data_IF_333389840623
#
_entry.id   IF_333389840623
#
_cell.length_a   1.000
_cell.length_b   1.000
_cell.length_c   1.000
_cell.angle_alpha   90.00
_cell.angle_beta   90.00
_cell.angle_gamma   90.00
#
_symmetry.space_group_name_H-M   'P 1'
#
loop_
_entity.id
_entity.type
_entity.pdbx_description
1 polymer ?
#
# COMPACT_ATOMS: atom_id res chain seq x y z
N UNK A 1 21.02 -2.53 -40.27
CA UNK A 1 21.85 -1.88 -39.45
C UNK A 1 20.72 -0.44 -39.00
N UNK A 2 19.45 -0.31 -39.54
CA UNK A 2 18.27 0.99 -39.08
C UNK A 2 17.90 0.45 -37.65
N UNK A 3 17.85 -0.65 -37.15
CA UNK A 3 17.09 -1.08 -36.00
C UNK A 3 17.44 -0.89 -34.76
N UNK A 4 18.99 -0.82 -34.75
CA UNK A 4 19.83 -0.25 -33.72
C UNK A 4 19.66 0.74 -32.82
N UNK A 5 19.93 1.94 -34.06
CA UNK A 5 19.76 3.27 -33.55
C UNK A 5 18.05 3.75 -33.25
N UNK A 6 16.95 3.27 -33.72
CA UNK A 6 15.63 3.20 -33.72
C UNK A 6 15.65 2.78 -32.35
N UNK A 7 15.96 1.58 -31.73
CA UNK A 7 16.08 1.03 -30.42
C UNK A 7 16.52 1.98 -29.54
N UNK A 8 17.82 2.44 -29.62
CA UNK A 8 18.23 3.84 -28.86
C UNK A 8 18.09 4.68 -28.64
N UNK A 9 17.04 5.45 -29.53
CA UNK A 9 16.62 6.75 -29.68
C UNK A 9 15.07 6.22 -28.52
N UNK A 10 14.72 4.98 -28.41
CA UNK A 10 13.63 4.99 -28.25
C UNK A 10 13.70 4.55 -26.38
N UNK A 11 15.05 3.57 -26.24
CA UNK A 11 15.52 4.02 -24.82
C UNK A 11 15.88 5.19 -23.91
N UNK A 12 16.50 6.09 -25.16
CA UNK A 12 16.76 7.44 -24.42
C UNK A 12 15.61 8.20 -24.22
N UNK A 13 14.48 7.91 -25.09
CA UNK A 13 13.09 8.41 -24.67
C UNK A 13 12.66 8.18 -23.45
N UNK A 14 12.56 6.82 -23.01
CA UNK A 14 11.68 5.98 -22.42
C UNK A 14 12.85 6.53 -20.95
N UNK A 15 13.74 6.53 -21.19
CA UNK A 15 14.69 7.05 -20.30
C UNK A 15 14.49 8.61 -19.30
N UNK A 16 13.91 9.44 -20.26
CA UNK A 16 14.32 10.86 -20.16
C UNK A 16 12.96 11.10 -19.68
N UNK A 17 11.57 10.27 -20.20
CA UNK A 17 10.59 9.84 -19.59
C UNK A 17 10.20 9.86 -18.26
N UNK A 18 11.33 8.50 -17.89
CA UNK A 18 11.18 7.74 -16.75
C UNK A 18 12.03 8.92 -15.71
N UNK A 19 12.98 9.46 -15.69
CA UNK A 19 13.18 10.90 -15.36
C UNK A 19 12.53 12.13 -14.81
N UNK A 20 11.94 12.38 -15.98
CA UNK A 20 10.43 13.17 -15.70
C UNK A 20 9.14 12.77 -15.19
N UNK A 21 9.17 11.40 -15.39
CA UNK A 21 8.03 10.85 -14.56
C UNK A 21 8.59 10.73 -12.45
N UNK A 22 9.77 10.68 -12.43
CA UNK A 22 10.66 10.90 -10.64
C UNK A 22 10.58 12.12 -11.09
N UNK A 23 10.85 12.84 -10.66
CA UNK A 23 11.16 14.12 -10.89
C UNK A 23 9.18 14.41 -10.98
N UNK A 24 8.40 14.29 -11.57
CA UNK A 24 7.08 14.48 -11.01
C UNK A 24 6.42 14.18 -9.88
N UNK A 25 6.87 12.60 -9.66
CA UNK A 25 6.41 11.92 -8.44
C UNK A 25 7.11 12.80 -7.40
N UNK A 26 8.42 13.45 -7.21
CA UNK A 26 9.40 13.87 -6.14
C UNK A 26 8.65 15.24 -5.83
N UNK A 27 8.30 15.85 -7.08
CA UNK A 27 7.54 16.93 -6.82
C UNK A 27 6.39 17.22 -6.67
N UNK A 28 5.48 15.93 -6.76
CA UNK A 28 4.04 15.54 -6.35
C UNK A 28 4.12 15.42 -4.57
N UNK A 29 5.47 14.73 -4.12
CA UNK A 29 5.40 14.08 -2.93
C UNK A 29 5.60 15.74 -2.32
N UNK A 30 5.83 16.53 -2.12
CA UNK A 30 6.20 17.73 -1.55
C UNK A 30 4.85 18.65 -1.69
N UNK A 31 3.70 17.82 -2.26
CA UNK A 31 2.45 18.67 -1.88
C UNK A 31 2.80 17.55 -0.62
N UNK A 32 2.53 18.52 0.96
CA UNK A 32 2.05 17.39 2.34
C UNK A 32 0.81 16.82 2.15
N UNK A 33 1.24 15.40 1.94
CA UNK A 33 -0.05 14.39 2.04
C UNK A 33 -0.46 14.94 3.54
N UNK A 34 -1.68 15.50 3.24
CA UNK A 34 -2.37 16.44 4.35
C UNK A 34 -1.96 15.79 5.59
N UNK A 35 -1.38 16.31 6.68
CA UNK A 35 -0.99 16.08 8.38
C UNK A 35 -2.41 15.48 8.88
N UNK A 36 -3.28 14.87 8.22
CA UNK A 36 -4.16 14.70 8.56
C UNK A 36 -3.45 13.16 9.37
N UNK A 37 -2.26 12.59 9.53
CA UNK A 37 -2.05 11.78 10.06
C UNK A 37 -2.00 11.45 11.29
N UNK A 38 -1.12 12.74 11.60
CA UNK A 38 -0.35 13.43 12.47
C UNK A 38 -2.18 13.50 13.67
N UNK A 39 -2.98 14.39 13.01
CA UNK A 39 -4.22 14.53 13.72
C UNK A 39 -5.31 13.79 14.54
N UNK A 40 -4.57 12.14 14.03
CA UNK A 40 -5.58 11.24 13.73
C UNK A 40 -4.18 10.25 15.25
N UNK A 41 -3.43 10.37 15.44
CA UNK A 41 -2.17 10.25 16.36
C UNK A 41 -2.67 10.54 17.72
N UNK A 42 -2.78 12.31 17.77
CA UNK A 42 -2.81 12.99 19.19
C UNK A 42 -4.21 13.19 19.68
N UNK A 43 -5.55 12.31 18.29
CA UNK A 43 -6.71 12.39 19.07
C UNK A 43 -7.12 11.40 19.86
N UNK A 44 -6.92 11.75 21.18
CA UNK A 44 -7.72 10.71 22.23
C UNK A 44 -9.29 10.53 21.81
N UNK A 45 -9.40 11.11 21.27
CA UNK A 45 -11.22 11.15 20.63
C UNK A 45 -11.50 10.23 19.63
N UNK A 46 -12.37 9.33 19.14
CA UNK A 46 -13.16 8.74 17.96
C UNK A 46 -13.69 9.44 16.89
N UNK A 47 -13.80 9.44 16.22
CA UNK A 47 -13.97 10.37 15.16
C UNK A 47 -15.54 10.44 14.90
N UNK A 48 -16.24 11.93 14.34
CA UNK A 48 -17.55 11.86 14.89
C UNK A 48 -18.68 11.10 13.93
N UNK A 49 -18.19 10.15 12.87
CA UNK A 49 -18.50 8.91 12.08
C UNK A 49 -18.37 7.81 12.53
N UNK A 50 -17.75 7.42 13.63
CA UNK A 50 -17.58 6.02 13.98
C UNK A 50 -18.86 5.51 14.84
N UNK A 51 -18.78 4.55 14.05
CA UNK A 51 -20.48 3.87 14.88
C UNK A 51 -19.89 2.27 15.65
N UNK A 52 -19.42 2.01 16.86
CA UNK A 52 -19.42 1.19 17.50
C UNK A 52 -19.87 -0.54 16.83
N UNK A 53 -20.97 -0.21 17.26
CA UNK A 53 -22.48 -1.72 16.52
C UNK A 53 -21.76 -1.72 14.80
N UNK A 54 -21.57 -0.56 13.49
CA UNK A 54 -21.37 -1.03 12.14
C UNK A 54 -19.96 -1.77 12.63
N UNK A 55 -19.09 -1.17 13.32
CA UNK A 55 -17.47 -1.57 13.78
C UNK A 55 -17.84 -3.45 14.14
N UNK A 56 -18.52 -3.84 15.20
CA UNK A 56 -18.38 -4.70 15.93
C UNK A 56 -19.13 -5.83 14.80
N UNK A 57 -20.44 -5.39 13.85
CA UNK A 57 -20.89 -6.01 12.99
C UNK A 57 -19.56 -6.54 11.92
N UNK A 58 -18.78 -5.77 11.21
CA UNK A 58 -17.86 -5.54 10.26
C UNK A 58 -16.53 -7.16 11.43
N UNK A 59 -16.46 -7.05 12.55
CA UNK A 59 -15.27 -7.83 12.78
C UNK A 59 -16.24 -9.21 12.83
N UNK A 60 -17.68 -9.68 13.11
CA UNK A 60 -18.19 -10.54 13.54
C UNK A 60 -18.30 -11.34 11.98
N UNK A 61 -18.25 -10.37 11.26
CA UNK A 61 -18.59 -10.79 9.64
C UNK A 61 -17.10 -11.09 9.15
N UNK A 62 -16.05 -10.43 9.45
CA UNK A 62 -14.74 -11.13 9.52
C UNK A 62 -14.46 -12.68 9.84
N UNK A 63 -14.83 -12.54 11.46
CA UNK A 63 -14.65 -14.00 11.54
C UNK A 63 -15.54 -15.03 11.00
N UNK A 64 -16.74 -15.14 10.82
CA UNK A 64 -17.17 -15.73 9.99
C UNK A 64 -16.65 -16.40 8.43
N UNK A 65 -16.01 -15.23 8.01
CA UNK A 65 -15.77 -15.10 6.67
C UNK A 65 -14.35 -15.30 6.23
N UNK A 66 -13.45 -15.40 7.31
CA UNK A 66 -11.69 -15.62 7.75
C UNK A 66 -10.79 -15.86 6.08
N UNK A 67 -11.40 -17.27 5.92
CA UNK A 67 -10.96 -17.74 4.79
C UNK A 67 -11.10 -16.79 3.43
N UNK A 68 -12.54 -16.39 2.92
CA UNK A 68 -12.50 -16.12 1.80
C UNK A 68 -12.56 -14.79 1.87
N UNK A 69 -12.39 -13.93 2.83
CA UNK A 69 -11.37 -12.57 2.93
C UNK A 69 -9.62 -12.52 2.90
N UNK A 70 -9.46 -13.79 3.55
CA UNK A 70 -7.82 -14.03 3.51
C UNK A 70 -7.48 -14.03 1.94
N UNK A 71 -8.09 -15.01 1.13
CA UNK A 71 -7.91 -15.57 -0.15
C UNK A 71 -8.29 -14.00 -1.13
N UNK A 72 -9.53 -13.07 -0.58
CA UNK A 72 -9.21 -12.31 -1.64
C UNK A 72 -8.49 -11.44 -1.08
N UNK A 73 -7.81 -11.08 -0.35
CA UNK A 73 -6.80 -9.94 0.09
C UNK A 73 -5.40 -10.65 -0.58
N UNK A 74 -5.10 -12.18 -0.61
CA UNK A 74 -3.95 -12.66 -1.68
C UNK A 74 -3.78 -12.48 -2.60
N UNK A 75 -5.47 -12.62 -3.68
CA UNK A 75 -5.16 -12.26 -5.24
C UNK A 75 -5.36 -10.92 -5.40
N UNK A 76 -5.90 -9.84 -4.22
CA UNK A 76 -5.68 -8.49 -4.56
C UNK A 76 -4.21 -8.39 -4.78
N UNK A 77 -3.03 -8.82 -3.61
CA UNK A 77 -2.22 -8.66 -3.67
C UNK A 77 -1.25 -8.87 -4.53
N UNK A 78 -1.36 -10.50 -5.45
CA UNK A 78 -0.98 -10.85 -6.35
C UNK A 78 -1.70 -10.16 -7.73
N UNK A 79 -2.74 -9.63 -7.91
CA UNK A 79 -2.82 -8.42 -8.72
C UNK A 79 -1.76 -7.39 -9.04
N UNK A 80 -1.32 -7.15 -7.50
CA UNK A 80 -0.68 -5.90 -7.36
C UNK A 80 0.29 -6.15 -8.10
N UNK A 81 1.35 -7.08 -7.80
CA UNK A 81 2.66 -7.54 -7.66
C UNK A 81 2.87 -7.79 -9.17
N UNK A 82 1.55 -8.28 -9.92
CA UNK A 82 1.91 -9.01 -11.28
C UNK A 82 1.48 -7.80 -12.15
N UNK A 83 1.06 -6.46 -12.18
CA UNK A 83 1.52 -5.11 -12.91
C UNK A 83 2.24 -4.65 -12.68
N UNK A 84 3.74 -4.33 -13.40
CA UNK A 84 5.17 -3.93 -13.85
C UNK A 84 5.21 -2.75 -13.42
N UNK A 85 4.56 -1.66 -13.49
CA UNK A 85 4.46 -0.54 -13.02
C UNK A 85 4.90 -0.15 -11.56
N UNK A 86 3.40 -1.25 -10.78
CA UNK A 86 3.04 -0.92 -9.53
C UNK A 86 4.24 -1.61 -8.73
N UNK A 87 4.76 -3.25 -9.24
CA UNK A 87 6.18 -3.30 -8.58
C UNK A 87 7.56 -2.96 -8.96
N UNK A 88 7.61 -2.31 -10.07
CA UNK A 88 8.77 -0.89 -9.94
C UNK A 88 8.97 -0.06 -9.09
N UNK A 89 7.93 0.42 -8.38
CA UNK A 89 7.06 1.30 -7.49
C UNK A 89 7.80 0.52 -6.06
N UNK A 90 7.16 -0.44 -5.87
CA UNK A 90 7.36 -1.31 -5.17
C UNK A 90 9.01 -1.47 -4.47
N UNK A 91 9.60 -1.93 -5.88
CA UNK A 91 11.30 -2.36 -5.91
C UNK A 91 11.83 -0.72 -5.34
N UNK A 92 11.54 0.03 -5.85
CA UNK A 92 12.19 1.63 -5.58
C UNK A 92 11.91 2.00 -3.64
N UNK A 93 10.49 1.57 -3.73
CA UNK A 93 10.73 2.04 -2.48
C UNK A 93 11.58 1.04 -1.26
N UNK A 94 12.56 0.16 -1.42
CA UNK A 94 13.35 -0.51 -1.07
C UNK A 94 12.85 -1.89 0.72
N UNK A 95 11.65 -1.39 0.78
CA UNK A 95 11.11 -2.35 1.00
C UNK A 95 10.69 -3.62 0.77
N UNK A 96 10.60 -3.55 -0.34
CA UNK A 96 10.46 -4.77 -1.16
C UNK A 96 11.26 -5.46 -2.64
N UNK A 97 12.75 -4.45 -2.34
CA UNK A 97 13.56 -5.13 -3.85
C UNK A 97 14.20 -6.30 -3.41
N UNK A 98 14.08 -7.07 -2.34
CA UNK A 98 14.86 -8.53 -1.53
C UNK A 98 13.12 -9.22 -1.70
N UNK A 99 13.68 -10.06 -1.56
CA UNK A 99 11.89 -11.34 -1.44
C UNK A 99 12.34 -11.47 0.30
N UNK A 100 13.39 -11.32 1.09
CA UNK A 100 13.20 -11.05 2.38
C UNK A 100 13.30 -9.60 3.23
N UNK A 101 12.84 -8.48 2.39
CA UNK A 101 12.20 -7.33 2.91
C UNK A 101 10.95 -7.23 2.28
N UNK A 102 10.55 -8.15 0.90
CA UNK A 102 9.49 -8.34 0.87
C UNK A 102 8.38 -8.89 1.54
N UNK A 103 9.02 -10.43 2.03
CA UNK A 103 8.45 -11.09 3.30
C UNK A 103 7.78 -10.82 4.14
N UNK A 104 9.09 -9.83 4.97
CA UNK A 104 8.61 -9.31 6.11
C UNK A 104 8.00 -7.91 5.76
N UNK A 105 7.22 -7.17 4.88
CA UNK A 105 6.21 -6.20 5.02
C UNK A 105 5.53 -6.73 4.58
N UNK A 106 5.04 -8.20 3.79
CA UNK A 106 3.31 -8.38 3.83
C UNK A 106 3.13 -9.25 5.11
N UNK A 107 4.35 -9.88 5.71
CA UNK A 107 4.29 -10.22 7.01
C UNK A 107 3.36 -9.44 8.05
N UNK A 108 4.00 -8.02 7.98
CA UNK A 108 3.35 -7.18 8.63
C UNK A 108 2.09 -6.42 7.92
N UNK A 109 1.94 -6.52 6.95
CA UNK A 109 0.17 -6.32 6.43
C UNK A 109 -0.47 -7.30 6.96
N UNK A 110 -0.39 -8.65 7.33
CA UNK A 110 -0.90 -9.91 7.74
C UNK A 110 -1.36 -9.57 9.12
N UNK A 111 -0.23 -9.48 10.25
CA UNK A 111 -0.50 -8.83 11.42
C UNK A 111 -1.52 -7.55 11.49
N UNK A 112 -0.94 -6.09 10.79
CA UNK A 112 -1.87 -5.48 11.04
C UNK A 112 -3.71 -5.51 10.56
N UNK A 113 -3.87 -6.13 9.65
CA UNK A 113 -4.91 -6.89 8.94
C UNK A 113 -5.81 -7.57 10.41
N UNK A 114 -4.81 -8.81 11.12
CA UNK A 114 -5.07 -9.29 12.37
C UNK A 114 -5.79 -8.27 13.43
N UNK A 115 -4.82 -7.32 13.54
CA UNK A 115 -5.22 -6.23 14.52
C UNK A 115 -6.43 -5.45 14.48
N UNK A 116 -6.48 -5.06 13.27
CA UNK A 116 -7.69 -4.04 13.10
C UNK A 116 -9.50 -5.37 13.00
N UNK A 117 -9.46 -6.65 12.94
CA UNK A 117 -10.45 -7.27 13.61
C UNK A 117 -10.64 -7.89 14.55
N UNK A 118 -9.76 -8.07 15.14
CA UNK A 118 -9.30 -8.78 16.64
C UNK A 118 -9.43 -7.44 18.01
N UNK A 119 -9.24 -6.20 17.66
CA UNK A 119 -8.81 -5.28 18.45
C UNK A 119 -10.16 -4.39 18.37
N UNK A 120 -10.63 -3.71 19.61
CA UNK A 120 -11.22 -2.36 19.52
C UNK A 120 -10.78 -0.95 18.66
N UNK A 121 -11.61 -0.46 18.33
CA UNK A 121 -11.28 0.79 17.96
C UNK A 121 -11.36 1.95 19.13
N UNK A 122 -10.12 1.94 20.24
CA UNK A 122 -10.73 2.85 21.14
C UNK A 122 -9.00 2.99 21.89
N UNK A 123 -8.86 4.26 22.20
CA UNK A 123 -7.52 4.96 22.31
C UNK A 123 -6.80 4.23 23.40
N UNK A 124 -5.90 3.38 23.57
CA UNK A 124 -5.26 2.88 24.63
C UNK A 124 -4.94 1.10 23.89
N UNK A 125 -5.85 1.04 22.82
CA UNK A 125 -6.11 -0.51 21.90
C UNK A 125 -4.78 -0.68 21.35
N UNK A 126 -4.77 -1.65 21.41
CA UNK A 126 -3.15 -2.47 20.91
C UNK A 126 -3.14 -2.22 19.53
#
# INVERSE_FOLDING_TARGET
MQTVHQDHCKKLRDDLSTQETIKLIQEDCTSICDDSYQEFEDRQTLPPFYDEEKFKKGQEFYHKHVLAMFVAKLFGLLTVISTPTILKILTFTNMSSTPLTAYKRYLATVYHMCVWYDNDFKPGSK
#
